data_IF_793937034461
#
_entry.id   IF_793937034461
#
_cell.length_a   1.000
_cell.length_b   1.000
_cell.length_c   1.000
_cell.angle_alpha   90.00
_cell.angle_beta   90.00
_cell.angle_gamma   90.00
#
_symmetry.space_group_name_H-M   'P 1'
#
loop_
_entity.id
_entity.type
_entity.pdbx_description
1 polymer ?
#
# COMPACT_ATOMS: atom_id res chain seq x y z
N UNK A 1 -14.34 1.68 4.76
CA UNK A 1 -13.41 2.22 5.88
C UNK A 1 -13.06 3.76 5.24
N UNK A 2 -13.65 4.66 5.70
CA UNK A 2 -13.22 5.70 5.16
C UNK A 2 -12.10 6.43 5.97
N UNK A 3 -11.61 6.43 7.20
CA UNK A 3 -10.60 7.02 7.94
C UNK A 3 -9.42 5.56 8.32
N UNK A 4 -9.06 5.07 7.64
CA UNK A 4 -8.04 3.68 7.65
C UNK A 4 -6.81 4.68 7.39
N UNK A 5 -6.08 4.60 8.73
CA UNK A 5 -4.50 4.89 8.32
C UNK A 5 -3.62 4.11 8.26
N UNK A 6 -2.35 4.36 7.82
CA UNK A 6 -1.40 3.73 7.06
C UNK A 6 0.06 4.20 8.30
N UNK A 7 0.90 3.67 8.89
CA UNK A 7 1.91 3.64 10.12
C UNK A 7 2.87 2.84 9.04
N UNK A 8 4.02 3.08 8.64
CA UNK A 8 5.38 2.58 8.29
C UNK A 8 6.14 2.77 9.15
N UNK A 9 6.74 2.15 9.77
CA UNK A 9 8.29 1.91 10.46
C UNK A 9 9.26 2.23 9.74
N UNK A 10 10.39 3.24 9.77
CA UNK A 10 11.09 3.39 8.95
C UNK A 10 12.47 2.64 9.13
N UNK A 11 12.45 1.71 10.53
CA UNK A 11 13.92 1.18 10.98
C UNK A 11 14.02 0.01 10.62
N UNK A 12 12.56 -0.75 10.63
CA UNK A 12 12.27 -2.28 10.57
C UNK A 12 11.17 -2.62 9.22
N UNK A 13 10.54 -1.55 8.24
CA UNK A 13 9.57 -1.31 7.60
C UNK A 13 8.05 -2.27 7.63
N UNK A 14 7.96 -2.26 9.14
CA UNK A 14 6.59 -2.77 9.63
C UNK A 14 5.34 -1.89 8.75
N UNK A 15 4.35 -2.38 9.03
CA UNK A 15 3.24 -1.95 8.15
C UNK A 15 2.11 -2.30 9.33
N UNK A 16 1.81 -0.95 9.41
CA UNK A 16 0.33 -0.83 10.71
C UNK A 16 -0.82 -0.09 10.34
N UNK A 17 -1.87 -0.19 10.34
CA UNK A 17 -3.16 -0.14 10.04
C UNK A 17 -4.25 -0.32 11.23
N UNK A 18 -4.53 1.44 10.99
CA UNK A 18 -5.96 1.59 11.82
C UNK A 18 -7.11 2.67 11.44
N UNK A 19 -8.38 1.65 12.08
CA UNK A 19 -9.26 2.14 11.37
C UNK A 19 -9.87 3.77 11.78
N UNK A 20 -9.31 4.37 13.07
CA UNK A 20 -9.17 5.70 13.77
C UNK A 20 -8.33 6.62 13.51
N UNK A 21 -8.38 7.30 14.84
CA UNK A 21 -7.41 7.64 15.34
C UNK A 21 -6.46 6.65 16.41
N UNK A 22 -5.25 6.32 16.76
CA UNK A 22 -4.33 5.43 17.65
C UNK A 22 -2.84 6.55 17.63
N UNK A 23 -2.24 6.01 18.89
CA UNK A 23 -1.11 5.94 19.19
C UNK A 23 -0.16 4.80 18.70
N UNK A 24 0.26 4.88 17.69
CA UNK A 24 1.14 3.28 17.37
C UNK A 24 2.77 3.70 17.64
N UNK A 25 3.13 3.09 18.07
CA UNK A 25 4.47 2.59 18.34
C UNK A 25 5.11 1.72 17.83
N UNK A 26 6.56 1.41 17.24
CA UNK A 26 7.01 0.72 16.29
C UNK A 26 8.94 0.88 16.54
N UNK A 27 9.44 -0.31 17.16
CA UNK A 27 10.84 0.17 17.62
C UNK A 27 11.44 1.03 18.19
N UNK A 28 10.53 1.45 19.43
CA UNK A 28 10.95 2.25 20.41
C UNK A 28 10.22 3.31 20.16
N UNK A 29 9.93 3.74 18.88
CA UNK A 29 9.51 4.92 18.25
C UNK A 29 7.73 5.32 18.34
N UNK A 30 7.73 6.49 18.45
CA UNK A 30 5.89 6.68 17.74
C UNK A 30 6.01 7.12 16.36
N UNK A 31 5.43 6.31 16.14
CA UNK A 31 4.77 6.33 14.76
C UNK A 31 3.59 7.54 14.10
N UNK A 32 3.85 8.63 13.17
CA UNK A 32 3.03 8.88 12.66
C UNK A 32 2.17 8.24 11.73
N UNK A 33 0.94 8.85 11.25
CA UNK A 33 -0.06 8.27 10.18
C UNK A 33 0.48 8.80 9.30
N UNK A 34 0.55 7.92 7.75
CA UNK A 34 1.14 8.24 6.65
C UNK A 34 0.08 9.43 5.64
N UNK A 35 0.15 10.34 4.97
CA UNK A 35 -0.89 10.93 4.40
C UNK A 35 -1.05 10.38 2.88
N UNK A 36 -1.88 10.10 1.97
CA UNK A 36 -2.08 9.51 1.08
C UNK A 36 -1.81 10.72 -0.11
N UNK A 37 -1.16 10.20 -0.84
CA UNK A 37 -0.67 11.27 -2.12
C UNK A 37 -1.35 11.03 -3.37
N UNK A 38 -2.27 11.57 -4.13
CA UNK A 38 -2.86 10.56 -5.58
C UNK A 38 -1.64 10.17 -6.36
N UNK A 39 -1.98 9.19 -6.43
CA UNK A 39 -1.03 7.74 -7.47
C UNK A 39 -0.77 8.86 -8.97
N UNK A 40 0.42 9.25 -8.96
CA UNK A 40 0.23 9.80 -10.14
C UNK A 40 2.15 9.58 -10.96
N UNK A 41 2.06 9.78 -12.48
CA UNK A 41 3.77 9.43 -13.07
C UNK A 41 3.83 8.04 -12.61
N UNK A 42 5.31 7.75 -12.37
CA UNK A 42 5.71 6.68 -11.84
C UNK A 42 5.19 4.97 -11.18
N UNK A 43 4.16 6.29 -10.22
CA UNK A 43 3.34 5.92 -9.18
C UNK A 43 1.90 5.63 -9.62
N UNK A 44 1.85 5.27 -10.76
CA UNK A 44 0.56 4.45 -11.45
C UNK A 44 0.50 3.18 -11.50
N UNK A 45 -0.78 2.72 -10.68
CA UNK A 45 -1.18 1.63 -11.17
C UNK A 45 -1.98 1.17 -11.89
N UNK A 46 -1.65 0.29 -12.80
CA UNK A 46 -2.29 -0.30 -14.04
C UNK A 46 -2.75 -1.48 -13.49
N UNK A 47 -4.78 -1.54 -13.59
CA UNK A 47 -5.21 -2.08 -12.66
C UNK A 47 -6.54 -2.99 -13.54
N UNK A 48 -6.34 -4.80 -13.83
CA UNK A 48 -7.50 -4.73 -15.10
C UNK A 48 -7.99 -5.70 -14.18
N UNK A 49 -9.10 -6.03 -14.62
CA UNK A 49 -9.88 -7.18 -14.05
C UNK A 49 -10.46 -8.19 -15.15
N UNK A 50 -9.80 -9.33 -14.70
CA UNK A 50 -9.71 -10.79 -15.38
C UNK A 50 -10.44 -11.80 -14.08
N UNK A 51 -11.31 -12.98 -14.29
CA UNK A 51 -11.54 -13.57 -13.98
C UNK A 51 -11.99 -13.69 -12.67
N UNK A 52 -12.55 -12.33 -12.38
CA UNK A 52 -12.83 -12.50 -11.07
C UNK A 52 -12.21 -11.38 -9.76
N UNK A 53 -10.79 -11.48 -10.61
CA UNK A 53 -9.22 -11.02 -9.99
C UNK A 53 -9.17 -9.71 -9.95
N UNK A 54 -8.71 -9.08 -9.37
CA UNK A 54 -8.10 -7.66 -10.22
C UNK A 54 -6.18 -8.18 -10.10
N UNK A 55 -5.74 -7.91 -11.25
CA UNK A 55 -4.59 -8.41 -11.86
C UNK A 55 -3.58 -6.59 -11.92
N UNK A 56 -2.91 -6.40 -11.26
CA UNK A 56 -2.61 -4.99 -10.61
C UNK A 56 -0.82 -5.48 -11.61
N UNK A 57 -0.74 -3.97 -12.31
CA UNK A 57 0.78 -4.13 -12.65
C UNK A 57 1.20 -2.95 -12.29
N UNK A 58 2.47 -2.21 -11.98
CA UNK A 58 2.94 -1.37 -12.16
C UNK A 58 4.74 -1.48 -12.44
N UNK A 59 4.88 0.15 -13.03
CA UNK A 59 6.13 0.28 -13.38
C UNK A 59 7.77 1.03 -12.35
N UNK A 60 6.85 0.87 -11.56
CA UNK A 60 7.99 1.09 -10.39
C UNK A 60 9.16 1.02 -9.90
N UNK A 61 10.29 1.22 -10.12
CA UNK A 61 11.32 0.28 -9.99
C UNK A 61 11.38 -0.20 -8.49
N UNK A 62 11.61 -1.91 -8.52
CA UNK A 62 11.81 -2.93 -7.42
C UNK A 62 13.14 -3.24 -7.26
N UNK A 63 13.97 -1.93 -6.77
CA UNK A 63 15.22 -1.83 -6.11
C UNK A 63 15.97 -2.03 -4.46
N UNK A 64 16.86 -2.42 -4.14
CA UNK A 64 16.61 -2.81 -2.80
C UNK A 64 16.35 -1.09 -1.91
N UNK A 65 16.97 -0.21 -2.68
CA UNK A 65 17.00 1.14 -2.07
C UNK A 65 15.78 1.91 -2.22
N UNK A 66 14.75 1.51 -3.68
CA UNK A 66 13.27 2.47 -3.61
C UNK A 66 12.56 1.16 -4.64
N UNK A 67 12.05 0.55 -3.51
CA UNK A 67 10.71 -0.03 -4.08
C UNK A 67 9.29 0.13 -3.31
N UNK A 68 8.48 -0.37 -3.82
CA UNK A 68 6.76 -0.63 -3.33
C UNK A 68 7.17 -1.58 -2.04
N UNK A 69 6.32 -1.25 -0.71
CA UNK A 69 6.50 -1.56 0.56
C UNK A 69 5.24 -2.93 0.58
N UNK A 70 4.51 -2.23 -0.38
CA UNK A 70 2.96 -3.21 0.05
C UNK A 70 1.96 -2.26 -0.84
N UNK A 71 0.99 -3.37 -1.45
CA UNK A 71 -0.12 -3.03 -2.17
C UNK A 71 -1.41 -3.24 -1.14
N UNK A 72 -2.44 -2.81 -0.86
CA UNK A 72 -3.93 -2.54 0.27
C UNK A 72 -5.03 -2.11 -0.68
N UNK A 73 -5.71 -3.17 -0.96
CA UNK A 73 -6.62 -3.13 -1.41
C UNK A 73 -7.96 -2.59 0.21
N UNK A 74 -8.81 -1.04 -0.06
CA UNK A 74 -9.56 -1.15 1.13
C UNK A 74 -10.94 -0.79 0.60
N UNK A 75 -11.93 -1.34 0.93
CA UNK A 75 -13.25 -1.42 0.56
C UNK A 75 -14.10 -0.95 1.74
N UNK A 76 -15.68 -0.78 1.86
CA UNK A 76 -15.90 -0.65 2.80
C UNK A 76 -15.87 -1.47 4.35
N UNK A 77 -15.83 -2.70 4.30
CA UNK A 77 -16.04 -3.81 5.26
C UNK A 77 -14.52 -4.38 5.58
N UNK A 78 -13.60 -4.28 4.36
CA UNK A 78 -12.32 -5.42 4.62
C UNK A 78 -11.09 -4.74 4.03
N UNK A 79 -9.78 -4.98 4.77
CA UNK A 79 -8.72 -4.65 4.04
C UNK A 79 -7.80 -6.03 3.80
N UNK A 80 -7.59 -5.96 2.06
CA UNK A 80 -6.76 -6.53 1.55
C UNK A 80 -5.21 -6.24 1.63
N UNK A 81 -4.09 -6.62 2.97
CA UNK A 81 -2.92 -5.97 2.35
C UNK A 81 -1.91 -7.21 1.94
N UNK A 82 -0.64 -6.92 0.89
CA UNK A 82 -0.43 -8.04 0.28
C UNK A 82 1.71 -7.00 0.07
N UNK A 83 2.25 -7.61 1.10
CA UNK A 83 3.48 -6.95 1.49
C UNK A 83 4.21 -7.32 -0.13
N UNK A 84 5.04 -6.55 -0.30
CA UNK A 84 6.10 -6.37 -1.38
C UNK A 84 7.17 -6.04 -1.26
N UNK A 85 8.35 -7.14 -2.01
CA UNK A 85 9.74 -7.73 -1.34
C UNK A 85 10.70 -6.69 -2.81
N UNK A 86 11.46 -6.28 -2.34
CA UNK A 86 13.03 -5.83 -3.22
C UNK A 86 12.83 -6.85 -4.50
N UNK A 87 13.02 -6.65 -5.51
CA UNK A 87 13.55 -7.47 -6.92
C UNK A 87 12.05 -8.49 -7.38
N UNK A 88 11.31 -8.24 -6.72
CA UNK A 88 10.02 -8.71 -6.94
C UNK A 88 9.22 -8.53 -8.34
N UNK A 89 8.41 -9.13 -9.13
CA UNK A 89 7.84 -8.95 -10.32
C UNK A 89 6.95 -7.85 -9.69
N UNK A 90 6.94 -7.18 -11.03
CA UNK A 90 5.96 -5.51 -10.80
C UNK A 90 4.64 -6.17 -10.53
N UNK A 91 4.09 -6.69 -10.26
CA UNK A 91 2.68 -7.17 -10.49
C UNK A 91 2.16 -7.76 -8.69
N UNK A 92 0.70 -7.39 -8.62
CA UNK A 92 -0.20 -8.13 -7.64
C UNK A 92 -1.33 -8.72 -7.91
N UNK A 93 -2.12 -9.52 -7.21
CA UNK A 93 -3.29 -10.12 -7.53
C UNK A 93 -4.17 -9.92 -6.48
N UNK A 94 -5.31 -9.42 -6.40
CA UNK A 94 -6.25 -9.11 -5.86
C UNK A 94 -7.48 -9.91 -5.64
N UNK A 95 -8.63 -10.43 -4.76
CA UNK A 95 -9.73 -10.22 -5.24
C UNK A 95 -10.70 -9.41 -5.95
N UNK A 96 -11.07 -9.96 -6.40
CA UNK A 96 -12.14 -9.06 -7.64
C UNK A 96 -13.66 -8.20 -6.83
N UNK A 97 -13.66 -7.61 -5.43
CA UNK A 97 -14.31 -7.06 -4.35
C UNK A 97 -14.39 -5.71 -5.58
N UNK A 98 -15.52 -5.20 -5.81
CA UNK A 98 -15.88 -3.75 -6.29
C UNK A 98 -15.80 -2.98 -5.43
N UNK A 99 -16.12 -1.51 -5.62
CA UNK A 99 -15.84 -0.27 -4.61
C UNK A 99 -14.77 -0.09 -3.78
N UNK A 100 -13.71 -0.31 -3.70
CA UNK A 100 -12.51 -0.15 -3.07
C UNK A 100 -11.38 0.60 -3.50
N UNK A 101 -10.56 1.06 -2.94
CA UNK A 101 -9.41 1.84 -3.64
C UNK A 101 -7.68 1.01 -2.90
N UNK A 102 -7.32 1.39 -3.98
CA UNK A 102 -5.52 0.77 -3.74
C UNK A 102 -4.88 1.59 -2.98
N UNK A 103 -4.07 1.40 -1.91
CA UNK A 103 -3.40 2.32 -1.18
C UNK A 103 -1.88 1.44 -1.52
N UNK A 104 -0.94 2.12 -1.60
CA UNK A 104 0.64 1.51 -1.53
C UNK A 104 1.34 2.38 -0.74
N UNK A 105 2.18 1.72 -0.36
CA UNK A 105 3.69 2.56 0.06
C UNK A 105 5.21 2.52 -0.66
N UNK A 106 5.76 3.84 -0.82
CA UNK A 106 6.98 3.62 -1.47
C UNK A 106 7.62 3.75 -0.53
N UNK A 107 9.20 2.80 -0.33
CA UNK A 107 10.18 2.85 0.55
C UNK A 107 10.74 4.49 0.73
N UNK A 108 10.40 4.93 -0.49
CA UNK A 108 11.30 6.74 -0.92
C UNK A 108 10.02 7.68 -0.47
N UNK A 109 9.34 7.29 -1.28
CA UNK A 109 8.45 8.49 -2.15
C UNK A 109 7.42 8.68 -0.82
N UNK A 110 6.74 7.60 0.20
CA UNK A 110 5.90 7.65 0.91
C UNK A 110 4.48 7.15 0.50
N UNK A 111 3.50 7.01 1.16
CA UNK A 111 1.93 6.47 0.77
C UNK A 111 1.29 7.13 -0.63
N UNK A 112 0.72 6.32 -1.19
CA UNK A 112 0.04 6.66 -2.48
C UNK A 112 -1.64 5.98 -2.52
N UNK A 113 -2.49 6.48 -3.13
CA UNK A 113 -3.79 6.23 -3.21
C UNK A 113 -4.26 6.77 -4.91
N UNK A 114 -5.02 5.18 -5.46
CA UNK A 114 -5.17 5.64 -6.79
C UNK A 114 -7.41 4.55 -6.68
#
# INVERSE_FOLDING_TARGET
MKRIKFYICPDCGNILTATGDAEVSCCGRKLMPQTPKRAEGEHRLNVEEMDGEYYITFTHKMEKGHYLNFIAYVNYNSVHLIRLYPEQSGEARFPGIRGGKFYFGCSRDGLWVQ
#
